data_IF_866665765715
#
_entry.id   IF_866665765715
#
_cell.length_a   1.000
_cell.length_b   1.000
_cell.length_c   1.000
_cell.angle_alpha   90.00
_cell.angle_beta   90.00
_cell.angle_gamma   90.00
#
_symmetry.space_group_name_H-M   'P 1'
#
loop_
_entity.id
_entity.type
_entity.pdbx_description
1 polymer ?
#
# COMPACT_ATOMS: atom_id res chain seq x y z
N UNK A 1 9.58 -23.49 3.00
CA UNK A 1 9.00 -23.15 1.74
C UNK A 1 10.39 -22.31 0.88
N UNK A 2 10.76 -22.40 -0.36
CA UNK A 2 11.81 -21.47 -0.91
C UNK A 2 10.55 -19.94 -1.35
N UNK A 3 11.04 -19.18 -0.87
CA UNK A 3 10.91 -17.54 -1.16
C UNK A 3 11.02 -17.77 -3.08
N UNK A 4 9.91 -17.40 -3.72
CA UNK A 4 9.90 -17.22 -5.11
C UNK A 4 9.27 -15.87 -5.44
N UNK A 5 9.97 -14.30 -5.43
CA UNK A 5 9.67 -13.25 -5.83
C UNK A 5 8.52 -13.64 -7.43
N UNK A 6 7.38 -12.91 -7.31
CA UNK A 6 6.80 -12.52 -8.07
C UNK A 6 7.34 -11.80 -9.40
N UNK A 7 7.99 -12.65 -10.00
CA UNK A 7 8.56 -12.57 -11.30
C UNK A 7 7.64 -11.48 -12.41
N UNK A 8 8.36 -10.45 -13.25
CA UNK A 8 7.45 -9.67 -13.95
C UNK A 8 6.93 -8.52 -13.66
N UNK A 9 6.28 -7.46 -14.20
CA UNK A 9 6.03 -6.29 -14.53
C UNK A 9 4.64 -6.40 -13.39
N UNK A 10 4.50 -5.46 -12.66
CA UNK A 10 2.89 -5.03 -12.34
C UNK A 10 2.08 -5.37 -12.86
N UNK A 11 2.28 -4.73 -14.59
CA UNK A 11 0.99 -5.12 -15.52
C UNK A 11 0.80 -6.85 -15.70
N UNK A 12 2.18 -7.94 -16.14
CA UNK A 12 1.71 -8.91 -16.25
C UNK A 12 0.76 -9.62 -15.37
N UNK A 13 0.92 -9.51 -13.77
CA UNK A 13 0.62 -9.81 -12.83
C UNK A 13 -0.96 -9.61 -12.19
N UNK A 14 -1.34 -8.46 -12.87
CA UNK A 14 -2.46 -7.61 -12.91
C UNK A 14 -3.79 -8.91 -13.76
N UNK A 15 -2.75 -9.43 -15.05
CA UNK A 15 -3.24 -10.71 -15.60
C UNK A 15 -3.11 -12.20 -15.22
N UNK A 16 -2.13 -12.54 -14.04
CA UNK A 16 -2.39 -13.36 -13.80
C UNK A 16 -3.31 -14.29 -13.38
N UNK A 17 -4.22 -15.39 -13.81
CA UNK A 17 -4.99 -16.26 -12.84
C UNK A 17 -4.49 -16.73 -11.86
N UNK A 18 -5.40 -16.44 -10.53
CA UNK A 18 -5.54 -16.38 -9.26
C UNK A 18 -4.69 -15.43 -8.46
N UNK A 19 -4.31 -14.18 -9.19
CA UNK A 19 -3.35 -13.20 -8.33
C UNK A 19 -5.21 -12.36 -8.02
N UNK A 20 -5.47 -11.92 -6.67
CA UNK A 20 -5.77 -11.30 -6.24
C UNK A 20 -5.49 -8.99 -6.03
N UNK A 21 -6.18 -8.06 -6.52
CA UNK A 21 -5.65 -6.85 -6.65
C UNK A 21 -6.38 -6.36 -5.81
N UNK A 22 -6.06 -6.11 -4.33
CA UNK A 22 -6.63 -4.83 -3.00
C UNK A 22 -6.08 -3.51 -3.48
N UNK A 23 -6.86 -2.64 -3.27
CA UNK A 23 -6.27 -1.33 -3.03
C UNK A 23 -6.57 -0.48 -1.32
N UNK A 24 -6.33 0.99 -1.87
CA UNK A 24 -6.81 1.86 -0.59
C UNK A 24 -8.05 1.68 -0.16
N UNK A 25 -9.33 1.36 -0.97
CA UNK A 25 -10.62 0.83 -0.72
C UNK A 25 -10.52 -0.67 -0.05
N UNK A 26 -9.68 -1.82 -0.21
CA UNK A 26 -9.90 -2.81 0.60
C UNK A 26 -9.65 -3.07 1.95
N UNK A 27 -9.90 -1.68 2.55
CA UNK A 27 -9.09 -1.78 4.24
C UNK A 27 -9.32 -3.42 4.92
N UNK A 28 -10.63 -3.64 4.68
CA UNK A 28 -11.22 -5.14 5.50
C UNK A 28 -10.67 -6.26 4.78
N UNK A 29 -10.64 -6.97 3.18
CA UNK A 29 -9.84 -7.52 3.20
C UNK A 29 -8.22 -7.71 3.51
N UNK A 30 -7.14 -6.32 3.18
CA UNK A 30 -6.14 -6.35 3.59
C UNK A 30 -6.02 -6.65 4.90
N UNK A 31 -7.06 -5.89 5.83
CA UNK A 31 -6.56 -6.60 7.10
C UNK A 31 -7.14 -7.93 7.49
N UNK A 32 -8.01 -8.91 6.95
CA UNK A 32 -7.78 -10.10 6.77
C UNK A 32 -6.79 -10.88 6.50
N UNK A 33 -6.06 -10.28 5.59
CA UNK A 33 -5.10 -10.84 4.68
C UNK A 33 -3.46 -10.99 5.73
N UNK A 34 -3.41 -10.07 6.79
CA UNK A 34 -2.77 -9.85 7.59
C UNK A 34 -2.67 -10.14 9.10
N UNK A 35 -4.10 -10.19 9.66
CA UNK A 35 -4.03 -10.36 10.92
C UNK A 35 -3.78 -12.00 10.82
N UNK A 36 -3.43 -12.58 12.01
CA UNK A 36 -2.83 -13.34 12.36
C UNK A 36 -1.45 -14.38 11.31
N UNK A 37 -0.98 -12.91 10.45
CA UNK A 37 0.20 -13.52 10.08
C UNK A 37 1.50 -13.27 10.56
N UNK A 38 2.67 -13.54 10.10
CA UNK A 38 3.86 -13.54 10.67
C UNK A 38 4.50 -13.17 8.85
N UNK A 39 5.61 -11.97 8.88
CA UNK A 39 6.28 -12.03 7.76
C UNK A 39 7.38 -12.62 7.79
N UNK A 40 7.97 -13.27 6.97
CA UNK A 40 8.86 -14.28 6.54
C UNK A 40 9.76 -13.59 6.23
N UNK A 41 9.44 -13.12 5.15
CA UNK A 41 11.00 -12.30 3.92
C UNK A 41 10.55 -10.89 3.67
N UNK A 42 11.20 -10.01 3.13
CA UNK A 42 10.91 -9.40 2.09
C UNK A 42 12.23 -9.40 1.65
N UNK A 43 11.54 -8.91 0.29
CA UNK A 43 12.42 -8.49 -0.93
C UNK A 43 12.51 -7.66 -2.24
N UNK A 44 12.84 -6.63 -2.06
CA UNK A 44 12.30 -5.10 -3.00
C UNK A 44 10.97 -5.34 -2.84
N UNK A 45 10.03 -5.02 -3.64
CA UNK A 45 8.72 -4.97 -3.41
C UNK A 45 7.65 -5.58 -3.16
N UNK A 46 8.22 -7.27 -2.73
CA UNK A 46 7.28 -8.57 -2.02
C UNK A 46 7.79 -8.54 -0.49
N UNK A 47 6.36 -9.17 -0.08
CA UNK A 47 6.25 -9.61 1.28
C UNK A 47 5.87 -11.55 1.22
N UNK A 48 6.34 -11.66 2.15
CA UNK A 48 5.94 -13.43 2.24
C UNK A 48 5.60 -13.59 3.43
N UNK A 49 4.43 -14.27 3.85
CA UNK A 49 3.74 -14.23 4.61
C UNK A 49 4.11 -15.80 5.42
N UNK A 50 3.58 -16.02 6.72
CA UNK A 50 4.45 -17.35 6.71
C UNK A 50 3.50 -18.87 6.36
N UNK A 51 2.09 -18.20 5.87
CA UNK A 51 0.85 -18.97 4.99
C UNK A 51 1.51 -19.67 3.73
N UNK A 52 2.79 -18.93 2.86
CA UNK A 52 3.08 -18.94 2.19
C UNK A 52 2.67 -17.94 0.69
N UNK A 53 1.70 -16.96 1.16
CA UNK A 53 0.95 -16.17 0.59
C UNK A 53 2.17 -15.03 -0.25
N UNK A 54 2.21 -14.41 -1.35
CA UNK A 54 3.51 -13.61 -1.13
C UNK A 54 2.61 -11.75 -1.42
N UNK A 55 3.10 -10.86 -1.58
CA UNK A 55 2.15 -9.43 -1.76
C UNK A 55 3.33 -9.11 -2.49
N UNK A 56 3.03 -8.29 -3.48
CA UNK A 56 4.13 -7.29 -4.32
C UNK A 56 3.10 -5.79 -3.85
N UNK A 57 3.81 -4.95 -3.19
CA UNK A 57 3.41 -3.67 -3.18
C UNK A 57 3.73 -2.52 -3.98
N UNK A 58 2.40 -1.89 -4.74
CA UNK A 58 3.16 -1.16 -6.08
C UNK A 58 2.38 0.25 -5.14
N UNK A 59 2.66 1.29 -5.62
CA UNK A 59 2.03 2.85 -5.67
C UNK A 59 1.37 2.86 -7.12
N UNK A 60 -0.06 4.31 -6.92
CA UNK A 60 -0.64 4.01 -8.33
C UNK A 60 0.02 4.38 -9.40
N UNK A 61 -0.05 4.09 -10.55
CA UNK A 61 0.82 4.68 -11.51
C UNK A 61 -0.31 5.54 -12.44
N UNK A 62 -0.64 6.57 -12.17
CA UNK A 62 -1.31 8.03 -12.60
C UNK A 62 -1.25 7.98 -14.13
N UNK A 63 -0.63 7.44 -14.37
CA UNK A 63 0.03 7.90 -16.34
C UNK A 63 0.27 9.39 -16.91
N UNK A 64 0.18 10.29 -16.06
CA UNK A 64 0.10 11.56 -16.71
C UNK A 64 1.79 11.89 -17.08
N UNK A 65 2.30 12.17 -17.79
CA UNK A 65 3.54 12.72 -17.96
C UNK A 65 3.86 13.73 -16.63
N UNK A 66 2.69 14.28 -16.47
CA UNK A 66 2.60 15.34 -14.78
C UNK A 66 2.46 14.67 -13.38
N UNK A 67 3.12 13.86 -13.40
CA UNK A 67 2.96 13.11 -11.88
C UNK A 67 1.79 12.63 -11.12
N UNK A 68 0.61 13.55 -11.88
CA UNK A 68 -0.82 13.54 -11.04
C UNK A 68 -1.42 12.28 -10.71
N UNK A 69 -1.43 11.62 -9.62
CA UNK A 69 -1.91 10.43 -9.31
C UNK A 69 -1.05 9.76 -9.30
N UNK A 70 0.01 9.85 -9.13
CA UNK A 70 1.22 8.77 -9.29
C UNK A 70 1.54 8.55 -7.63
N UNK A 71 1.94 7.60 -7.22
CA UNK A 71 2.62 6.98 -6.02
C UNK A 71 3.27 5.86 -5.88
N UNK A 72 4.81 6.09 -4.87
CA UNK A 72 5.61 4.91 -5.32
C UNK A 72 5.90 4.53 -3.88
N UNK A 73 6.47 3.38 -3.29
CA UNK A 73 6.52 2.72 -2.45
C UNK A 73 7.36 2.94 -1.69
N UNK A 74 7.70 3.95 -0.62
CA UNK A 74 8.68 4.59 0.20
C UNK A 74 9.24 3.30 0.73
N UNK A 75 8.32 3.03 1.82
CA UNK A 75 8.56 1.93 2.91
C UNK A 75 8.21 0.57 2.61
N UNK A 76 8.80 -0.60 2.83
CA UNK A 76 8.22 -1.75 3.34
C UNK A 76 9.31 -2.62 3.90
N UNK A 77 8.45 -3.06 5.47
CA UNK A 77 9.76 -3.06 6.80
C UNK A 77 8.78 -4.95 6.88
N UNK A 78 9.87 -5.62 7.35
CA UNK A 78 9.57 -6.62 8.43
C UNK A 78 8.57 -6.79 8.91
N UNK A 79 8.15 -7.98 9.85
CA UNK A 79 7.48 -7.58 11.01
C UNK A 79 7.97 -9.15 12.22
N UNK A 80 8.72 -8.64 12.69
CA UNK A 80 9.44 -9.93 14.07
C UNK A 80 7.62 -10.69 14.98
N UNK A 81 7.08 -11.03 14.43
CA UNK A 81 5.76 -11.74 15.21
C UNK A 81 4.36 -12.07 14.60
N UNK A 82 3.90 -12.14 15.18
CA UNK A 82 2.23 -12.63 14.34
C UNK A 82 1.75 -10.88 14.76
N UNK A 83 1.24 -10.78 13.50
CA UNK A 83 0.23 -9.25 13.38
C UNK A 83 -0.72 -9.77 14.26
N UNK A 84 -1.36 -8.80 14.93
CA UNK A 84 -2.65 -8.72 16.00
C UNK A 84 -3.65 -7.54 15.53
N UNK A 85 -3.34 -6.66 14.76
CA UNK A 85 -4.09 -5.73 14.20
C UNK A 85 -3.63 -4.75 13.29
N UNK A 86 -4.28 -4.25 12.46
CA UNK A 86 -4.13 -3.43 11.48
C UNK A 86 -4.70 -2.00 11.51
N UNK A 87 -3.74 -1.35 11.02
CA UNK A 87 -4.25 0.48 11.26
C UNK A 87 -4.10 1.05 9.66
N UNK A 88 -4.78 1.83 9.19
CA UNK A 88 -4.23 2.78 8.27
C UNK A 88 -3.89 4.45 8.46
N UNK A 89 -3.45 4.52 7.77
CA UNK A 89 -3.27 6.07 7.83
C UNK A 89 -2.70 6.32 7.15
N UNK A 90 -3.80 7.66 5.85
CA UNK A 90 -3.83 7.93 4.57
C UNK A 90 -3.97 10.06 4.38
N UNK A 91 -3.29 10.35 3.60
CA UNK A 91 -3.20 12.09 3.65
C UNK A 91 -3.02 11.76 1.77
N UNK A 92 -4.44 11.91 1.45
CA UNK A 92 -3.76 12.25 -0.69
C UNK A 92 -4.12 13.72 -0.06
N UNK A 93 -2.78 14.01 -0.86
CA UNK A 93 -2.57 15.80 -1.11
C UNK A 93 -2.99 15.71 -2.70
N UNK A 94 -4.01 17.15 -2.77
CA UNK A 94 -4.46 17.06 -4.09
C UNK A 94 -3.47 19.14 -4.87
N UNK A 95 -3.55 19.46 -5.94
CA UNK A 95 -2.73 20.54 -6.67
C UNK A 95 -4.11 21.45 -6.24
N UNK A 96 -5.09 21.55 -5.23
CA UNK A 96 -6.22 22.52 -4.99
C UNK A 96 -5.46 23.69 -4.83
N UNK A 97 -5.43 24.76 -5.82
CA UNK A 97 -5.81 25.89 -5.68
C UNK A 97 -7.03 26.53 -5.87
N UNK A 98 -8.23 25.92 -4.79
CA UNK A 98 -9.22 26.28 -5.02
C UNK A 98 -9.71 27.64 -4.80
N UNK A 99 -10.10 28.19 -5.54
CA UNK A 99 -10.45 29.49 -5.53
C UNK A 99 -12.12 29.56 -4.53
N UNK A 100 -12.14 28.41 -3.44
CA UNK A 100 -13.17 28.22 -2.61
C UNK A 100 -12.82 28.00 -1.11
N UNK A 101 -13.38 28.51 -0.26
CA UNK A 101 -12.56 28.64 1.02
C UNK A 101 -13.14 27.47 2.20
N UNK A 102 -12.72 25.92 1.45
CA UNK A 102 -13.26 24.95 2.48
C UNK A 102 -12.58 23.36 2.38
N UNK A 103 -10.93 23.29 2.79
CA UNK A 103 -10.71 21.96 2.55
C UNK A 103 -11.15 20.98 2.85
N UNK A 104 -11.23 20.02 1.67
CA UNK A 104 -11.48 19.00 2.13
C UNK A 104 -10.91 18.18 2.95
N UNK A 105 -11.59 16.96 3.15
CA UNK A 105 -11.33 15.91 4.39
C UNK A 105 -9.79 15.74 3.99
N UNK A 106 -9.13 15.19 2.93
CA UNK A 106 -7.80 14.89 2.01
C UNK A 106 -7.09 16.14 2.99
N UNK A 107 -7.25 17.27 2.89
CA UNK A 107 -6.40 18.70 3.23
C UNK A 107 -6.24 18.64 4.67
N UNK A 108 -6.93 17.73 5.29
CA UNK A 108 -7.04 17.82 7.04
C UNK A 108 -5.77 16.77 7.63
N UNK A 109 -4.99 16.59 6.82
CA UNK A 109 -4.43 15.93 7.95
C UNK A 109 -3.56 16.81 8.87
N UNK A 110 -3.15 16.05 9.72
CA UNK A 110 -2.95 17.06 10.93
C UNK A 110 -1.60 18.27 10.11
N UNK A 111 -1.89 19.67 10.90
CA UNK A 111 -1.48 21.04 10.26
C UNK A 111 0.18 21.11 10.89
N UNK A 112 1.16 20.35 9.91
CA UNK A 112 2.45 20.86 9.82
C UNK A 112 2.90 20.82 8.50
N UNK A 113 2.27 21.89 7.72
CA UNK A 113 2.97 22.01 6.42
C UNK A 113 4.46 22.35 6.67
N UNK A 114 4.82 21.23 6.35
CA UNK A 114 6.31 21.15 5.50
C UNK A 114 6.46 21.76 4.37
N UNK A 115 7.47 22.70 3.87
CA UNK A 115 7.66 23.42 2.95
C UNK A 115 7.62 22.95 1.81
N UNK A 116 7.37 21.77 1.54
CA UNK A 116 7.32 20.90 0.64
C UNK A 116 6.11 20.24 0.37
N UNK A 117 5.50 20.95 -0.37
CA UNK A 117 3.72 21.28 -0.31
C UNK A 117 3.20 20.18 -1.32
N UNK A 118 3.86 19.18 -1.30
CA UNK A 118 3.01 17.79 -2.12
C UNK A 118 2.95 16.53 -2.20
N UNK A 119 3.37 15.95 -0.77
CA UNK A 119 3.98 14.65 -0.45
C UNK A 119 2.28 14.01 0.21
N UNK A 120 1.24 13.58 -0.44
CA UNK A 120 0.59 12.85 0.23
C UNK A 120 0.53 11.33 0.11
N UNK A 121 0.18 10.93 1.23
CA UNK A 121 0.65 9.61 1.47
C UNK A 121 -0.42 7.87 1.70
N UNK A 122 -0.01 7.30 2.03
CA UNK A 122 -0.78 5.96 2.07
C UNK A 122 0.33 4.96 2.64
N UNK A 123 -0.57 4.83 4.55
CA UNK A 123 0.11 3.79 5.30
C UNK A 123 -0.16 2.63 5.79
N UNK A 124 0.39 1.88 5.71
CA UNK A 124 -0.29 0.42 6.60
C UNK A 124 0.35 0.19 7.59
N UNK A 125 0.13 0.62 9.20
CA UNK A 125 0.38 -0.19 9.80
C UNK A 125 -0.19 -0.99 11.15
N UNK A 126 0.72 -2.43 11.19
CA UNK A 126 0.78 -3.21 11.87
C UNK A 126 1.29 -3.28 13.40
N UNK A 127 0.28 -4.13 13.92
CA UNK A 127 1.08 -4.16 15.28
C UNK A 127 1.15 -5.89 15.70
N UNK A 128 2.50 -6.00 16.12
CA UNK A 128 2.85 -7.45 16.86
C UNK A 128 3.26 -6.88 17.68
N UNK A 129 3.55 -7.51 19.10
CA UNK A 129 4.50 -7.98 20.20
C UNK A 129 4.60 -6.36 21.19
N UNK A 130 3.31 -6.17 20.70
CA UNK A 130 2.91 -4.74 21.72
C UNK A 130 3.41 -3.47 20.98
N UNK A 131 4.23 -3.55 19.63
CA UNK A 131 4.68 -2.48 18.99
C UNK A 131 4.13 -2.16 17.78
N UNK A 132 3.69 -0.51 17.57
CA UNK A 132 3.41 -0.19 16.30
C UNK A 132 4.31 -0.12 15.00
N UNK A 133 3.99 -0.50 13.69
CA UNK A 133 4.88 -0.89 12.90
C UNK A 133 4.56 -0.32 11.90
N UNK A 134 5.44 0.56 11.26
CA UNK A 134 5.36 0.95 9.55
C UNK A 134 5.47 0.23 8.59
N UNK A 135 4.52 -1.32 8.21
CA UNK A 135 5.05 -2.34 7.07
C UNK A 135 4.83 -1.78 5.70
N UNK A 136 4.13 -0.54 5.61
CA UNK A 136 4.09 -0.14 3.93
C UNK A 136 3.27 1.39 4.18
N UNK A 137 4.50 1.99 3.04
CA UNK A 137 4.38 3.46 2.83
C UNK A 137 4.41 3.37 1.63
N UNK A 138 3.35 4.56 1.05
CA UNK A 138 3.50 5.32 -0.52
C UNK A 138 2.97 6.42 -0.65
N UNK A 139 4.05 7.15 -1.03
CA UNK A 139 4.13 8.30 -0.87
C UNK A 139 3.83 9.38 -2.68
N UNK A 140 3.05 10.09 -2.54
CA UNK A 140 2.66 10.64 -4.16
C UNK A 140 1.99 11.54 -3.76
N UNK A 141 1.47 12.13 -5.12
CA UNK A 141 0.20 13.44 -5.27
C UNK A 141 -1.03 13.05 -5.81
N UNK A 142 -2.15 12.95 -5.42
CA UNK A 142 -3.43 13.18 -6.33
C UNK A 142 -3.46 14.03 -7.32
N UNK A 143 -2.40 15.04 -7.44
CA UNK A 143 -2.39 16.31 -8.01
C UNK A 143 -3.94 17.15 -8.33
N UNK A 144 -4.44 17.17 -9.46
CA UNK A 144 -5.72 17.08 -9.61
C UNK A 144 -6.71 16.23 -9.69
N UNK A 145 -6.57 15.12 -9.30
CA UNK A 145 -7.63 14.33 -9.01
C UNK A 145 -8.04 13.46 -10.01
N UNK A 146 -8.18 13.79 -10.92
CA UNK A 146 -8.11 12.71 -11.90
C UNK A 146 -7.59 11.77 -12.47
N UNK A 147 -6.23 11.14 -12.11
CA UNK A 147 -5.54 10.22 -12.60
C UNK A 147 -5.44 8.95 -11.83
N UNK A 148 -6.30 9.18 -10.67
CA UNK A 148 -6.94 8.08 -9.72
C UNK A 148 -5.23 8.82 -8.47
N UNK A 149 -5.31 7.14 -7.31
CA UNK A 149 -4.72 7.84 -5.76
C UNK A 149 -4.29 6.25 -5.52
N UNK A 150 -3.97 6.23 -4.57
CA UNK A 150 -3.43 5.25 -3.86
C UNK A 150 -2.24 4.25 -4.18
N UNK A 151 -2.57 2.84 -3.87
CA UNK A 151 -1.60 1.79 -4.36
C UNK A 151 -2.55 0.89 -4.70
N UNK A 152 -1.56 -0.38 -5.04
CA UNK A 152 -2.06 -1.87 -5.49
C UNK A 152 -1.52 -3.00 -4.68
N UNK A 153 -1.96 -3.90 -4.32
CA UNK A 153 -1.19 -4.59 -3.48
C UNK A 153 -1.73 -6.03 -4.70
N UNK A 154 -0.24 -6.76 -5.27
CA UNK A 154 -0.94 -7.65 -6.10
C UNK A 154 -0.35 -9.33 -5.07
N UNK A 155 -1.79 -9.56 -4.36
CA UNK A 155 -1.98 -10.76 -3.79
C UNK A 155 -1.36 -12.03 -4.41
N UNK A 156 -0.51 -12.77 -4.48
CA UNK A 156 -0.57 -14.63 -4.78
C UNK A 156 -0.60 -15.22 -3.78
N UNK A 157 -2.01 -15.83 -3.41
CA UNK A 157 -2.22 -16.74 -2.34
C UNK A 157 -1.60 -18.14 -1.53
N UNK A 158 -0.88 -18.41 -1.13
CA UNK A 158 -0.30 -19.96 -0.94
C UNK A 158 -0.75 -20.96 -1.81
N UNK A 159 -0.40 -21.47 -2.87
CA UNK A 159 -1.08 -22.23 -3.14
C UNK A 159 -1.62 -23.79 -2.48
N UNK A 160 -3.09 -23.60 -2.45
CA UNK A 160 -3.79 -25.01 -1.58
C UNK A 160 -3.50 -26.06 -1.69
N UNK A 161 -2.72 -26.99 -1.40
CA UNK A 161 -2.39 -28.42 -1.19
C UNK A 161 -3.71 -28.64 -1.14
N UNK A 162 -4.59 -29.25 -2.20
CA UNK A 162 -5.72 -29.72 -1.70
C UNK A 162 -5.52 -31.20 -1.34
N UNK A 163 -6.58 -31.12 0.40
CA UNK A 163 -6.33 -32.45 0.52
C UNK A 163 -6.78 -33.50 0.43
#
# INVERSE_FOLDING_TARGET
MTFKPIEGTASSWRTEPGVIRLNEENQDEITQLLLWRKVTKVDGEHLLLNDGTVIKAIGHEGGCACSAGDYDLSVLNGVDNVITRVAFDYCPTGDDEGWGDESTAAQRCEYEAREDRYEGHYRIFVFAENQRINLMQFDGSDGNGYYGTGFELLVRPAETKGD
#
